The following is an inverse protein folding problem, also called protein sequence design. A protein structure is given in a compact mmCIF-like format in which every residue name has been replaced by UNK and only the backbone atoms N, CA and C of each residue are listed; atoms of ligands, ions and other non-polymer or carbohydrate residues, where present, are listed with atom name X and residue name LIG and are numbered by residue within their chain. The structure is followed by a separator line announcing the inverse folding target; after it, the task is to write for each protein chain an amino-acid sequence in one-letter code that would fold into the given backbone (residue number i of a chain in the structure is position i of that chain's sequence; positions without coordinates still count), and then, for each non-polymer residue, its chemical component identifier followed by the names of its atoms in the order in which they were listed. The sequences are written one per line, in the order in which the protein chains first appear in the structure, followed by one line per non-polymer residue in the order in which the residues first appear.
data_IF_628445310795
#
_entry.id   IF_628445310795
#
_cell.length_a   1.000
_cell.length_b   1.000
_cell.length_c   1.000
_cell.angle_alpha   90.00
_cell.angle_beta   90.00
_cell.angle_gamma   90.00
#
_symmetry.space_group_name_H-M   'P 1'
#
loop_
_entity.id
_entity.type
_entity.pdbx_description
1 polymer ?
#
# COMPACT_ATOMS: atom_id res chain seq x y z
N UNK A 1 -25.73 11.82 0.88
CA UNK A 1 -25.41 11.67 -0.26
C UNK A 1 -24.03 11.92 0.02
N UNK A 2 -23.12 11.27 -0.60
CA UNK A 2 -21.92 11.99 -1.00
C UNK A 2 -21.93 12.69 -1.79
N UNK A 3 -21.18 14.04 -1.95
CA UNK A 3 -20.51 14.97 -2.88
C UNK A 3 -19.95 14.51 -3.92
N UNK A 4 -19.70 14.44 -5.36
CA UNK A 4 -19.07 13.65 -6.37
C UNK A 4 -19.21 14.93 -7.07
N UNK A 5 -17.86 15.09 -7.10
CA UNK A 5 -16.73 16.39 -8.27
C UNK A 5 -16.41 15.56 -8.88
N UNK A 6 -16.29 16.04 -10.38
CA UNK A 6 -15.66 16.08 -12.03
C UNK A 6 -14.24 16.80 -12.01
N UNK A 7 -13.79 16.19 -11.94
CA UNK A 7 -12.03 16.35 -12.17
C UNK A 7 -12.07 16.12 -13.83
N UNK A 8 -11.03 16.60 -14.15
CA UNK A 8 -9.95 16.61 -15.59
C UNK A 8 -8.61 15.84 -15.14
N UNK A 9 -8.20 14.56 -16.22
CA UNK A 9 -7.26 14.08 -15.38
C UNK A 9 -6.68 13.49 -17.17
N UNK A 10 -5.68 13.70 -17.09
CA UNK A 10 -4.56 13.38 -18.37
C UNK A 10 -3.98 11.70 -18.15
N UNK A 11 -4.00 10.63 -19.19
CA UNK A 11 -3.10 9.65 -18.75
C UNK A 11 -2.45 9.66 -20.20
N UNK A 12 -1.45 8.67 -20.51
CA UNK A 12 -0.92 8.02 -21.40
C UNK A 12 -1.49 7.25 -22.31
N UNK A 13 -0.97 7.19 -23.56
CA UNK A 13 -2.61 6.68 -24.19
C UNK A 13 -2.49 5.25 -24.35
N UNK A 14 -1.10 4.81 -24.08
CA UNK A 14 -1.27 3.07 -23.36
C UNK A 14 -2.51 2.88 -21.90
N UNK A 15 -1.70 3.59 -21.17
CA UNK A 15 -2.50 3.18 -20.22
C UNK A 15 -3.89 3.50 -19.91
N UNK A 16 -4.26 4.47 -20.78
CA UNK A 16 -5.74 4.61 -21.42
C UNK A 16 -6.86 3.37 -22.14
N UNK A 17 -5.73 2.61 -22.89
CA UNK A 17 -6.18 1.64 -23.59
C UNK A 17 -6.31 0.50 -22.17
N UNK A 18 -5.66 0.33 -21.59
CA UNK A 18 -5.54 -0.39 -20.51
C UNK A 18 -6.65 -0.31 -19.51
N UNK A 19 -6.64 0.69 -19.18
CA UNK A 19 -7.87 0.55 -18.39
C UNK A 19 -9.37 0.86 -19.06
N UNK A 20 -9.35 0.97 -20.22
CA UNK A 20 -10.58 1.02 -21.00
C UNK A 20 -10.87 -0.82 -21.02
N UNK A 21 -9.82 -1.64 -21.39
CA UNK A 21 -9.87 -3.23 -21.41
C UNK A 21 -10.59 -3.88 -20.33
N UNK A 22 -9.58 -3.14 -19.13
CA UNK A 22 -10.16 -3.52 -17.61
C UNK A 22 -11.25 -3.37 -17.05
N UNK A 23 -12.04 -2.31 -17.78
CA UNK A 23 -13.66 -1.95 -17.59
C UNK A 23 -14.28 -2.15 -18.05
N UNK A 24 -14.04 -2.69 -19.29
CA UNK A 24 -15.00 -3.33 -20.31
C UNK A 24 -15.15 -4.77 -19.84
N UNK A 25 -14.16 -5.61 -19.36
CA UNK A 25 -14.04 -6.64 -19.03
C UNK A 25 -14.78 -7.12 -18.07
N UNK A 26 -14.36 -6.60 -16.89
CA UNK A 26 -15.37 -5.94 -15.58
C UNK A 26 -17.42 -5.54 -15.72
N UNK A 27 -17.10 -5.12 -17.19
CA UNK A 27 -18.73 -4.38 -17.35
C UNK A 27 -18.76 -3.10 -16.45
N UNK A 28 -17.64 -2.51 -16.43
CA UNK A 28 -17.84 -1.08 -15.64
C UNK A 28 -17.57 0.08 -16.21
N UNK A 29 -17.63 1.16 -16.35
CA UNK A 29 -17.43 2.91 -16.59
C UNK A 29 -15.83 2.65 -15.72
N UNK A 30 -15.27 3.39 -16.92
CA UNK A 30 -13.82 4.05 -16.25
C UNK A 30 -13.84 4.42 -14.82
N UNK A 31 -14.88 5.34 -14.51
CA UNK A 31 -15.40 6.51 -13.20
C UNK A 31 -15.11 5.33 -12.08
N UNK A 32 -15.97 4.48 -12.59
CA UNK A 32 -16.16 2.84 -11.29
C UNK A 32 -14.82 2.44 -10.71
N UNK A 33 -14.44 2.00 -12.12
CA UNK A 33 -13.22 1.31 -11.46
C UNK A 33 -12.28 2.51 -11.20
N UNK A 34 -11.76 3.45 -11.64
CA UNK A 34 -11.13 4.70 -10.93
C UNK A 34 -10.90 4.85 -9.53
N UNK A 35 -12.36 5.01 -9.29
CA UNK A 35 -13.23 5.16 -8.10
C UNK A 35 -12.55 3.78 -7.18
N UNK A 36 -12.94 3.23 -7.31
CA UNK A 36 -12.73 1.51 -6.75
C UNK A 36 -11.46 1.61 -6.29
N UNK A 37 -9.96 1.57 -7.61
CA UNK A 37 -8.59 1.91 -7.68
C UNK A 37 -7.97 2.87 -6.73
N UNK A 38 -8.85 4.21 -6.59
CA UNK A 38 -8.22 5.15 -5.55
C UNK A 38 -8.77 4.73 -4.45
N UNK A 39 -9.72 4.52 -4.41
CA UNK A 39 -10.05 3.45 -2.41
C UNK A 39 -8.91 3.03 -1.94
N UNK A 40 -8.83 1.34 -3.04
CA UNK A 40 -7.95 0.72 -2.73
C UNK A 40 -6.65 1.71 -2.04
N UNK A 41 -5.94 2.16 -3.20
CA UNK A 41 -4.40 2.62 -2.80
C UNK A 41 -4.80 3.79 -1.48
N UNK A 42 -5.32 4.26 -1.46
CA UNK A 42 -5.25 5.46 -0.23
C UNK A 42 -6.01 4.51 0.88
N UNK A 43 -6.54 3.78 0.94
CA UNK A 43 -6.38 2.92 1.97
C UNK A 43 -4.68 1.49 2.35
N UNK A 44 -4.37 1.34 1.30
CA UNK A 44 -2.83 0.40 1.37
C UNK A 44 -2.42 1.55 1.97
N UNK A 45 -2.07 3.01 1.38
CA UNK A 45 -1.35 3.95 1.95
C UNK A 45 -1.63 4.12 3.16
N UNK A 46 -2.95 4.40 3.75
CA UNK A 46 -3.19 4.56 4.99
C UNK A 46 -2.62 3.79 6.55
N UNK A 47 -2.87 2.34 6.03
CA UNK A 47 -2.58 1.04 6.86
C UNK A 47 -1.19 0.92 6.80
N UNK A 48 -0.26 1.14 5.71
CA UNK A 48 1.14 1.15 5.92
C UNK A 48 1.63 2.58 7.32
N UNK A 49 1.14 3.69 6.90
CA UNK A 49 1.41 4.71 7.87
C UNK A 49 1.15 4.46 9.28
N UNK A 50 -0.22 3.98 9.46
CA UNK A 50 -0.05 3.36 10.55
C UNK A 50 0.56 1.90 11.54
N UNK A 51 0.81 1.24 10.47
CA UNK A 51 2.00 0.19 10.51
C UNK A 51 2.77 0.98 10.92
N UNK A 52 4.14 1.78 10.53
CA UNK A 52 5.06 2.62 10.78
C UNK A 52 5.06 3.26 11.94
N UNK A 53 3.82 4.46 12.17
CA UNK A 53 3.84 4.95 13.55
C UNK A 53 3.76 4.33 14.56
N UNK A 54 3.06 3.11 14.46
CA UNK A 54 2.67 2.19 15.51
C UNK A 54 4.16 2.06 16.32
N UNK A 55 5.25 1.16 15.16
CA UNK A 55 6.06 0.36 14.98
C UNK A 55 7.05 1.72 15.56
N UNK A 56 7.37 2.95 15.16
CA UNK A 56 8.01 3.55 15.48
C UNK A 56 8.11 4.01 17.15
N UNK A 57 6.98 4.37 17.37
CA UNK A 57 6.74 4.24 19.13
C UNK A 57 6.55 3.09 19.78
N UNK A 58 6.69 1.34 19.45
CA UNK A 58 7.07 0.46 20.21
C UNK A 58 8.30 0.57 20.36
N UNK A 59 9.25 1.22 19.15
CA UNK A 59 11.18 0.50 18.77
C UNK A 59 11.94 1.73 19.78
N UNK A 60 10.92 2.87 19.99
CA UNK A 60 11.49 4.04 20.75
C UNK A 60 11.39 3.58 22.40
N UNK A 61 9.75 3.09 22.61
CA UNK A 61 9.82 2.84 23.90
C UNK A 61 10.84 1.90 24.42
N UNK A 62 10.94 0.39 23.49
CA UNK A 62 11.69 -0.56 23.70
C UNK A 62 13.20 -0.06 23.22
N UNK A 63 13.81 0.69 23.31
CA UNK A 63 14.61 1.57 22.75
C UNK A 63 15.39 0.41 21.86
N UNK A 64 14.90 -0.11 20.97
CA UNK A 64 15.21 -0.65 19.86
C UNK A 64 16.18 -0.02 18.68
N UNK A 65 17.58 -0.51 18.53
CA UNK A 65 18.34 -0.55 17.59
C UNK A 65 18.44 -0.88 16.21
N UNK A 66 18.27 -0.79 15.17
CA UNK A 66 19.06 -1.55 13.96
C UNK A 66 20.03 -3.07 13.92
N UNK A 67 21.01 -1.82 15.02
CA UNK A 67 22.22 -3.48 15.41
C UNK A 67 21.74 -4.42 16.28
N UNK A 68 20.43 -4.33 16.86
CA UNK A 68 19.92 -5.96 17.79
C UNK A 68 19.36 -6.75 16.53
N UNK A 69 18.57 -6.06 15.37
CA UNK A 69 18.31 -7.08 14.72
C UNK A 69 19.27 -7.89 13.93
N UNK A 70 20.64 -7.70 13.97
CA UNK A 70 21.61 -8.62 13.58
C UNK A 70 22.43 -9.71 14.40
N UNK A 71 21.84 -9.28 15.44
CA UNK A 71 22.09 -9.72 16.57
C UNK A 71 21.10 -11.13 16.64
N UNK A 72 19.89 -10.68 16.70
CA UNK A 72 18.92 -11.38 16.71
C UNK A 72 19.00 -12.83 15.48
N UNK A 73 18.99 -12.03 14.37
CA UNK A 73 19.21 -13.15 13.19
C UNK A 73 20.62 -14.11 13.11
N UNK A 74 21.52 -13.84 13.18
CA UNK A 74 22.05 -14.61 13.87
C UNK A 74 22.12 -15.61 14.99
N UNK A 75 21.42 -14.91 16.29
CA UNK A 75 20.99 -16.03 17.28
C UNK A 75 20.25 -17.17 16.87
N UNK A 76 19.19 -16.85 16.08
CA UNK A 76 18.25 -17.59 15.61
C UNK A 76 18.54 -18.52 14.53
N UNK A 77 19.61 -18.08 13.64
CA UNK A 77 20.56 -19.06 12.70
C UNK A 77 21.14 -19.73 13.11
N UNK A 78 22.49 -19.70 13.88
CA UNK A 78 22.85 -20.36 14.61
C UNK A 78 22.75 -21.53 15.70
N UNK A 79 21.01 -21.26 16.20
CA UNK A 79 20.48 -22.25 16.72
C UNK A 79 19.90 -23.47 15.92
N UNK A 80 19.90 -23.13 14.59
CA UNK A 80 19.31 -24.23 13.80
C UNK A 80 20.78 -24.98 12.91
N UNK A 81 21.99 -24.60 13.42
CA UNK A 81 22.79 -25.63 13.31
C UNK A 81 23.62 -27.07 14.32
N UNK A 82 22.45 -27.24 15.03
CA UNK A 82 22.48 -28.35 15.85
C UNK A 82 21.58 -29.33 15.21
#
# INVERSE_FOLDING_TARGET
MQQIATVNISFPKSLLKDIDSVAEEESRTRSELLREATRMYIERKRRWKGIFAFWGREAKSARLSPSQVDKAIRQVRGLNKG
#
